data_IF_852818278880
#
_entry.id   IF_852818278880
#
_cell.length_a   1.000
_cell.length_b   1.000
_cell.length_c   1.000
_cell.angle_alpha   90.00
_cell.angle_beta   90.00
_cell.angle_gamma   90.00
#
_symmetry.space_group_name_H-M   'P 1'
#
loop_
_entity.id
_entity.type
_entity.pdbx_description
1 polymer ?
#
# COMPACT_ATOMS: atom_id res chain seq x y z
N UNK A 1 -8.00 -4.09 15.78
CA UNK A 1 -8.59 -3.20 14.86
C UNK A 1 -8.32 -2.58 13.78
N UNK A 2 -8.04 -3.34 12.71
CA UNK A 2 -6.82 -2.26 11.57
C UNK A 2 -7.88 -0.64 11.40
N UNK A 3 -7.04 0.54 12.31
CA UNK A 3 -8.07 1.62 12.16
C UNK A 3 -8.37 2.33 11.13
N UNK A 4 -9.67 2.81 10.50
CA UNK A 4 -9.72 2.92 9.19
C UNK A 4 -8.80 4.63 8.84
N UNK A 5 -8.40 4.71 8.02
CA UNK A 5 -7.69 6.52 7.50
C UNK A 5 -6.50 5.82 8.04
N UNK A 6 -5.72 5.22 8.50
CA UNK A 6 -4.56 5.47 9.52
C UNK A 6 -3.76 5.55 8.19
N UNK A 7 -3.21 6.43 8.41
CA UNK A 7 -1.85 6.34 7.12
C UNK A 7 -2.40 7.43 5.72
N UNK A 8 -3.49 7.32 5.65
CA UNK A 8 -3.78 8.01 4.38
C UNK A 8 -3.69 9.64 4.32
N UNK A 9 -3.22 10.17 3.36
CA UNK A 9 -2.64 11.58 2.96
C UNK A 9 -4.15 12.26 3.43
N UNK A 10 -3.86 13.82 4.10
CA UNK A 10 -4.34 15.23 3.93
C UNK A 10 -5.31 15.46 2.91
N UNK A 11 -4.74 15.51 1.45
CA UNK A 11 -5.99 15.57 0.32
C UNK A 11 -6.81 13.79 0.36
N UNK A 12 -6.57 12.99 0.79
CA UNK A 12 -7.52 11.93 0.01
C UNK A 12 -8.39 11.97 1.55
N UNK A 13 -8.22 12.76 2.79
CA UNK A 13 -9.00 12.44 3.98
C UNK A 13 -10.32 13.99 3.70
N UNK A 14 -9.74 15.04 2.96
CA UNK A 14 -10.35 16.15 2.62
C UNK A 14 -11.26 15.65 1.47
N UNK A 15 -11.04 15.21 0.39
CA UNK A 15 -11.81 14.78 -0.51
C UNK A 15 -12.99 13.15 -0.15
N UNK A 16 -12.39 12.85 0.80
CA UNK A 16 -13.55 11.56 1.64
C UNK A 16 -14.74 12.56 2.53
N UNK A 17 -14.52 12.79 3.10
CA UNK A 17 -15.07 14.34 3.83
C UNK A 17 -15.84 14.78 2.46
N UNK A 18 -15.72 15.35 2.19
CA UNK A 18 -16.17 16.20 0.62
C UNK A 18 -17.14 15.49 -0.13
N UNK A 19 -16.46 14.18 -0.14
CA UNK A 19 -17.50 13.55 -1.56
C UNK A 19 -18.38 12.68 -1.41
N UNK A 20 -17.59 11.93 0.13
CA UNK A 20 -18.33 10.76 0.10
C UNK A 20 -19.18 11.48 2.06
N UNK A 21 -18.84 11.88 2.67
CA UNK A 21 -19.29 12.04 3.66
C UNK A 21 -20.35 13.13 3.89
N UNK A 22 -20.04 14.04 2.78
CA UNK A 22 -21.18 15.35 2.16
C UNK A 22 -20.65 16.75 3.24
N UNK A 23 -19.49 16.45 4.03
CA UNK A 23 -19.57 17.53 4.50
C UNK A 23 -18.45 18.37 4.17
N UNK A 24 -18.74 19.87 3.82
CA UNK A 24 -17.72 20.84 2.94
C UNK A 24 -16.36 21.02 3.94
N UNK A 25 -15.38 20.54 3.91
CA UNK A 25 -14.34 20.01 4.02
C UNK A 25 -13.08 20.92 3.23
N UNK A 26 -12.68 22.24 3.51
CA UNK A 26 -11.29 22.76 2.57
C UNK A 26 -10.17 21.54 2.31
N UNK A 27 -9.85 22.12 3.71
CA UNK A 27 -8.28 21.31 4.12
C UNK A 27 -8.33 20.37 5.27
N UNK A 28 -7.73 19.47 4.80
CA UNK A 28 -6.98 18.56 6.41
C UNK A 28 -5.48 18.72 6.94
N UNK A 29 -5.46 19.12 7.67
CA UNK A 29 -4.03 19.10 8.58
C UNK A 29 -3.54 18.24 9.60
N UNK A 30 -1.93 18.15 9.34
CA UNK A 30 -1.31 17.17 10.36
C UNK A 30 -0.25 16.76 9.42
N UNK A 31 0.52 16.03 10.22
CA UNK A 31 2.01 15.32 10.21
C UNK A 31 1.38 13.67 9.22
N UNK A 32 1.94 13.38 8.11
CA UNK A 32 1.69 12.01 7.84
C UNK A 32 2.59 11.53 8.85
N UNK A 33 1.97 10.34 9.37
CA UNK A 33 3.23 9.15 9.84
C UNK A 33 4.41 8.75 9.39
N UNK A 34 5.70 8.48 9.81
CA UNK A 34 6.48 8.14 9.29
C UNK A 34 6.99 6.40 8.90
N UNK A 35 5.73 6.19 8.18
CA UNK A 35 5.27 4.94 7.49
C UNK A 35 5.91 4.55 6.04
N UNK A 36 6.45 3.01 6.26
CA UNK A 36 7.72 2.51 5.18
C UNK A 36 6.97 2.37 4.11
N UNK A 37 7.76 2.74 3.11
CA UNK A 37 7.56 2.12 1.80
C UNK A 37 7.78 0.89 0.89
N UNK A 38 6.24 0.15 0.39
CA UNK A 38 6.43 -1.22 -0.41
C UNK A 38 7.77 -1.05 -0.76
N UNK A 39 8.60 -2.19 -0.84
CA UNK A 39 9.53 -2.66 -1.77
C UNK A 39 9.08 -2.82 -3.18
N UNK A 40 7.87 -3.02 -3.08
CA UNK A 40 6.84 -3.50 -4.66
C UNK A 40 6.44 -2.07 -5.35
N UNK A 41 5.48 -1.42 -4.86
CA UNK A 41 4.87 -0.02 -5.77
C UNK A 41 5.29 1.10 -5.12
N UNK A 42 5.96 1.71 -3.82
CA UNK A 42 6.80 2.67 -3.19
C UNK A 42 5.81 3.15 -2.66
N UNK A 43 4.54 2.51 -2.01
CA UNK A 43 3.63 3.46 -1.19
C UNK A 43 3.76 2.96 0.07
N UNK A 44 3.62 4.51 0.81
CA UNK A 44 3.78 4.13 2.46
C UNK A 44 2.59 3.14 2.95
N UNK A 45 2.84 1.65 3.39
CA UNK A 45 1.80 1.47 3.83
C UNK A 45 2.70 0.47 4.73
N UNK A 46 3.44 0.46 5.47
CA UNK A 46 4.02 -0.23 6.45
C UNK A 46 4.27 0.44 7.77
N UNK A 47 3.95 -0.23 8.63
CA UNK A 47 4.05 0.51 10.09
C UNK A 47 5.36 0.30 10.80
N UNK A 48 6.27 -0.79 10.24
CA UNK A 48 7.33 -2.04 10.67
C UNK A 48 8.07 -2.75 9.33
N UNK A 49 8.97 -2.73 10.11
CA UNK A 49 9.13 -3.46 8.52
C UNK A 49 9.33 -5.03 9.47
N UNK A 50 8.89 -6.05 8.52
CA UNK A 50 8.53 -7.32 8.86
C UNK A 50 7.50 -8.05 9.73
N UNK A 51 6.50 -7.13 9.83
CA UNK A 51 5.28 -7.05 10.69
C UNK A 51 4.63 -8.17 9.77
N UNK A 52 4.69 -8.93 8.58
CA UNK A 52 4.15 -9.63 8.23
C UNK A 52 3.09 -8.89 7.59
N UNK A 53 2.84 -7.87 7.55
CA UNK A 53 1.28 -7.21 6.90
C UNK A 53 1.48 -7.03 5.37
N UNK A 54 0.25 -7.09 5.06
CA UNK A 54 0.43 -7.32 3.59
C UNK A 54 0.04 -5.67 3.09
N UNK A 55 0.57 -5.06 2.03
CA UNK A 55 0.38 -3.65 1.02
C UNK A 55 -1.29 -3.64 0.90
N UNK A 56 -1.72 -2.88 1.34
CA UNK A 56 -3.68 -2.73 0.51
C UNK A 56 -2.82 -2.30 -0.55
N UNK A 57 -2.07 -1.65 -1.24
CA UNK A 57 -1.69 -0.80 -2.86
C UNK A 57 -1.90 -2.20 -3.62
N UNK A 58 -0.65 -3.16 -3.27
CA UNK A 58 -0.70 -3.94 -4.48
C UNK A 58 -0.12 -5.34 -4.18
N UNK A 59 -0.91 -5.64 -2.53
CA UNK A 59 -1.00 -6.76 -2.25
C UNK A 59 0.43 -7.49 -1.71
N UNK A 60 1.45 -6.94 -2.05
CA UNK A 60 2.91 -7.66 -0.99
C UNK A 60 2.65 -7.58 0.25
N UNK A 61 2.65 -9.09 1.19
CA UNK A 61 3.01 -9.24 2.19
C UNK A 61 4.79 -8.96 2.59
N UNK A 62 4.95 -8.31 3.36
CA UNK A 62 6.07 -8.24 3.91
C UNK A 62 6.75 -9.48 4.81
N UNK A 63 7.58 -9.71 3.49
CA UNK A 63 8.08 -10.76 3.84
C UNK A 63 9.96 -10.92 3.77
N UNK A 64 10.68 -10.55 5.15
CA UNK A 64 12.08 -10.42 5.40
C UNK A 64 12.75 -11.23 4.42
N UNK A 65 12.17 -12.43 4.57
CA UNK A 65 13.50 -13.57 4.06
C UNK A 65 13.21 -13.00 2.42
N UNK A 66 12.34 -12.77 1.30
CA UNK A 66 12.12 -12.67 0.50
C UNK A 66 12.02 -11.08 -0.10
N UNK A 67 12.01 -10.28 1.20
CA UNK A 67 12.72 -8.93 1.08
C UNK A 67 14.24 -8.78 1.25
N UNK A 68 15.10 -9.84 1.84
CA UNK A 68 16.49 -9.60 1.49
C UNK A 68 17.31 -10.45 0.32
N UNK A 69 16.25 -11.69 -0.15
CA UNK A 69 16.39 -12.36 -1.46
C UNK A 69 15.39 -12.10 -2.69
N UNK A 70 15.82 -11.14 -2.65
CA UNK A 70 14.62 -10.60 -4.05
C UNK A 70 14.03 -11.35 -5.29
N UNK A 71 14.86 -12.59 -5.47
CA UNK A 71 15.04 -13.68 -6.95
C UNK A 71 14.20 -14.91 -6.24
N UNK A 72 13.89 -15.16 -4.48
CA UNK A 72 13.30 -16.59 -4.13
C UNK A 72 12.40 -16.15 -4.31
N UNK A 73 11.51 -17.25 -5.21
CA UNK A 73 10.01 -17.28 -5.23
C UNK A 73 9.43 -18.07 -4.01
N UNK A 74 10.22 -18.65 -3.37
CA UNK A 74 9.37 -19.43 -1.53
C UNK A 74 8.86 -18.10 -1.03
N UNK A 75 8.11 -18.63 -0.40
CA UNK A 75 7.85 -17.51 0.86
C UNK A 75 6.02 -17.00 0.94
N UNK A 76 5.77 -15.93 1.31
CA UNK A 76 4.40 -15.56 1.66
C UNK A 76 3.70 -15.29 0.66
N UNK A 77 4.29 -14.72 -0.80
CA UNK A 77 4.06 -14.02 -1.82
C UNK A 77 3.66 -15.09 -3.10
N UNK A 78 4.29 -16.29 -2.90
CA UNK A 78 4.32 -17.12 -3.77
C UNK A 78 5.09 -16.93 -4.74
N UNK A 79 5.72 -15.45 -5.24
CA UNK A 79 6.47 -15.37 -6.53
C UNK A 79 7.53 -14.26 -5.59
N UNK A 80 8.67 -13.82 -6.32
CA UNK A 80 9.98 -13.31 -5.89
C UNK A 80 9.77 -11.90 -6.10
N UNK A 81 10.15 -10.94 -5.24
CA UNK A 81 9.85 -9.57 -5.08
C UNK A 81 10.20 -8.72 -6.43
N UNK A 82 11.23 -9.56 -7.22
CA UNK A 82 11.65 -8.71 -8.64
C UNK A 82 10.14 -9.32 -9.63
N UNK A 83 9.56 -10.42 -9.44
CA UNK A 83 8.33 -10.87 -10.54
C UNK A 83 7.30 -10.04 -10.17
N UNK A 84 7.04 -9.71 -8.50
CA UNK A 84 6.17 -8.59 -7.77
C UNK A 84 6.28 -7.34 -8.47
N UNK A 85 7.31 -6.71 -8.04
CA UNK A 85 7.70 -5.20 -9.11
C UNK A 85 7.42 -5.38 -10.62
N UNK A 86 7.60 -6.43 -11.32
CA UNK A 86 7.02 -6.48 -12.80
C UNK A 86 5.81 -6.41 -12.96
N UNK A 87 4.88 -7.40 -12.07
CA UNK A 87 3.48 -7.82 -11.94
C UNK A 87 3.42 -6.30 -11.69
N UNK A 88 3.54 -5.49 -10.84
CA UNK A 88 2.60 -4.24 -10.11
C UNK A 88 2.78 -3.13 -11.37
N UNK A 89 4.10 -2.93 -12.29
CA UNK A 89 4.62 -2.31 -13.04
C UNK A 89 3.18 -2.42 -14.27
N UNK A 90 2.98 -3.79 -14.66
CA UNK A 90 2.40 -4.30 -15.53
C UNK A 90 0.45 -4.09 -15.44
N UNK A 91 0.67 -4.59 -14.07
CA UNK A 91 -0.85 -5.05 -13.94
C UNK A 91 -1.26 -3.93 -12.91
N UNK A 92 -0.98 -3.50 -11.93
CA UNK A 92 -1.09 -2.44 -10.58
C UNK A 92 -1.07 -3.65 -9.23
N UNK A 93 -0.90 -5.33 -9.49
CA UNK A 93 -0.80 -5.92 -8.36
C UNK A 93 0.40 -6.63 -8.52
N UNK A 94 0.31 -7.25 -7.00
CA UNK A 94 1.74 -8.53 -7.52
C UNK A 94 1.32 -9.86 -7.92
N UNK A 95 -0.25 -9.75 -8.44
CA UNK A 95 -0.67 -11.42 -8.91
C UNK A 95 -1.84 -10.98 -9.50
N UNK A 96 -2.93 -10.99 -11.05
CA UNK A 96 -4.48 -10.97 -10.96
C UNK A 96 -5.26 -11.30 -9.46
N UNK A 97 -4.74 -12.32 -9.02
CA UNK A 97 -5.89 -12.73 -8.03
C UNK A 97 -5.69 -11.49 -7.07
N UNK A 98 -4.29 -10.91 -6.51
CA UNK A 98 -4.44 -9.95 -5.51
C UNK A 98 -5.04 -8.49 -6.18
N UNK A 99 -4.75 -8.68 -7.59
CA UNK A 99 -5.90 -7.09 -8.07
C UNK A 99 -7.26 -7.61 -8.08
N UNK A 100 -7.88 -8.40 -8.36
CA UNK A 100 -9.48 -8.76 -7.87
C UNK A 100 -9.50 -8.25 -6.11
N UNK A 101 -8.64 -8.10 -5.35
CA UNK A 101 -8.70 -8.03 -4.04
C UNK A 101 -8.59 -6.83 -3.35
N UNK A 102 -7.99 -5.72 -4.28
CA UNK A 102 -7.30 -4.60 -3.60
C UNK A 102 -8.41 -3.56 -4.04
N UNK A 103 -8.92 -2.67 -2.99
CA UNK A 103 -9.74 -1.61 -3.40
C UNK A 103 -9.12 -0.93 -4.34
N UNK A 104 -9.60 0.10 -5.73
CA UNK A 104 -9.03 1.34 -6.53
C UNK A 104 -8.23 2.13 -5.51
N UNK A 105 -9.38 2.67 -4.42
CA UNK A 105 -8.86 4.10 -3.67
C UNK A 105 -7.60 3.95 -2.78
N UNK A 106 -6.92 2.28 -3.10
CA UNK A 106 -5.91 2.65 -1.79
C UNK A 106 -4.72 3.25 -2.68
N UNK A 107 -4.55 3.31 -3.51
CA UNK A 107 -3.71 4.16 -4.42
C UNK A 107 -3.82 5.84 -4.02
N UNK A 108 -4.81 6.56 -4.11
CA UNK A 108 -5.54 7.62 -3.74
C UNK A 108 -5.08 8.23 -2.27
N UNK A 109 -4.99 7.04 -1.86
CA UNK A 109 -5.42 6.58 -0.10
C UNK A 109 -4.05 6.98 0.67
N UNK A 110 -2.71 6.51 0.15
CA UNK A 110 -1.01 6.67 0.68
C UNK A 110 -0.65 7.13 -0.26
N UNK A 111 0.66 7.74 0.42
CA UNK A 111 1.57 9.10 0.03
C UNK A 111 2.75 7.62 -0.45
N UNK A 112 3.23 8.17 -2.11
CA UNK A 112 4.55 7.71 -2.63
C UNK A 112 5.43 7.99 -2.95
N UNK A 113 6.63 7.29 -2.35
CA UNK A 113 8.07 7.75 -2.77
C UNK A 113 8.14 8.17 -4.03
N UNK A 114 8.69 9.25 -4.33
CA UNK A 114 9.15 9.52 -5.59
C UNK A 114 10.03 9.22 -6.02
#
# INVERSE_FOLDING_TARGET
MKQPFRGATNQYLADYLRNVVGEDVDTVEGNLPSWLPCPVCGYHTFEIIGDWDTCTVCGWNSDPVQEAMPDDPTGANGISLNAARKNFEQIGAITPEKLKMIDPEMRRRFPRST
#
